data_IF_797864059771
#
_entry.id   IF_797864059771
#
_cell.length_a   1.000
_cell.length_b   1.000
_cell.length_c   1.000
_cell.angle_alpha   90.00
_cell.angle_beta   90.00
_cell.angle_gamma   90.00
#
_symmetry.space_group_name_H-M   'P 1'
#
loop_
_entity.id
_entity.type
_entity.pdbx_description
1 polymer ?
#
# COMPACT_ATOMS: atom_id res chain seq x y z
N UNK A 1 0.83 4.98 -19.99
CA UNK A 1 0.01 5.15 -19.22
C UNK A 1 -0.02 6.53 -18.17
N UNK A 2 -0.98 6.83 -17.46
CA UNK A 2 -0.96 8.15 -17.46
C UNK A 2 -1.20 8.55 -16.07
N UNK A 3 -2.11 7.32 -15.63
CA UNK A 3 -2.55 7.51 -13.96
C UNK A 3 -3.05 8.83 -13.74
N UNK A 4 -4.01 9.29 -14.80
CA UNK A 4 -4.50 10.42 -14.26
C UNK A 4 -5.95 10.56 -13.53
N UNK A 5 -6.44 9.24 -14.14
CA UNK A 5 -7.88 9.28 -13.49
C UNK A 5 -8.31 9.55 -11.92
N UNK A 6 -9.27 10.21 -11.57
CA UNK A 6 -9.42 10.43 -10.20
C UNK A 6 -10.35 9.71 -9.50
N UNK A 7 -10.21 9.73 -8.47
CA UNK A 7 -11.34 8.80 -7.47
C UNK A 7 -12.40 9.87 -7.15
N UNK A 8 -13.88 9.19 -7.74
CA UNK A 8 -15.06 9.22 -7.42
C UNK A 8 -16.05 8.85 -7.21
N UNK A 9 -17.48 9.17 -7.13
CA UNK A 9 -18.13 8.05 -6.66
C UNK A 9 -18.85 7.33 -7.67
N UNK A 10 -18.53 7.94 -8.82
CA UNK A 10 -18.95 6.71 -10.29
C UNK A 10 -17.79 6.49 -10.33
N UNK A 11 -16.60 6.18 -9.84
CA UNK A 11 -15.36 5.62 -10.56
C UNK A 11 -14.40 5.57 -9.00
N UNK A 12 -14.48 4.21 -8.24
CA UNK A 12 -13.93 4.38 -6.88
C UNK A 12 -12.65 3.97 -6.92
N UNK A 13 -11.41 4.37 -6.48
CA UNK A 13 -10.64 3.43 -6.24
C UNK A 13 -10.27 2.13 -5.87
N UNK A 14 -9.80 1.54 -6.20
CA UNK A 14 -9.53 0.06 -5.99
C UNK A 14 -7.75 -0.31 -5.12
N UNK A 15 -8.20 -0.38 -3.49
CA UNK A 15 -7.01 -0.40 -2.76
C UNK A 15 -6.90 -1.23 -2.00
N UNK A 16 -6.26 -2.37 -2.46
CA UNK A 16 -6.01 -3.93 -1.69
C UNK A 16 -4.53 -3.87 -0.52
N UNK A 17 -4.99 -3.78 0.79
CA UNK A 17 -3.59 -3.84 1.93
C UNK A 17 -3.39 -5.24 2.12
N UNK A 18 -2.39 -5.47 1.68
CA UNK A 18 -1.48 -6.90 2.57
C UNK A 18 -0.49 -6.30 3.90
N UNK A 19 -1.08 -7.14 5.00
CA UNK A 19 -0.48 -6.91 5.89
C UNK A 19 0.04 -8.17 6.92
N UNK A 20 1.29 -7.97 6.29
CA UNK A 20 2.11 -9.25 7.09
C UNK A 20 1.70 -9.08 9.10
N UNK A 21 1.01 -10.65 9.60
CA UNK A 21 1.29 -10.55 10.80
C UNK A 21 1.73 -11.75 11.13
N UNK A 22 3.14 -12.15 10.79
CA UNK A 22 4.26 -13.02 11.37
C UNK A 22 4.89 -12.40 12.59
N UNK A 23 5.52 -13.18 13.04
CA UNK A 23 6.06 -13.26 14.86
C UNK A 23 7.00 -12.39 14.91
N UNK A 24 7.89 -11.60 13.59
CA UNK A 24 8.51 -10.52 13.75
C UNK A 24 7.67 -9.75 13.97
N UNK A 25 6.49 -9.51 13.69
CA UNK A 25 5.62 -8.22 13.78
C UNK A 25 5.36 -7.85 15.01
N UNK A 26 5.83 -8.52 15.57
CA UNK A 26 5.90 -8.59 17.50
C UNK A 26 7.31 -7.81 17.52
N UNK A 27 8.01 -7.94 17.01
CA UNK A 27 9.81 -7.40 17.73
C UNK A 27 9.38 -5.81 17.83
N UNK A 28 9.95 -5.14 18.77
CA UNK A 28 10.04 -3.89 19.15
C UNK A 28 11.05 -3.36 17.80
N UNK A 29 10.59 -2.07 17.56
CA UNK A 29 11.22 -0.91 16.50
C UNK A 29 10.95 0.39 17.45
N UNK A 30 12.00 1.00 17.38
CA UNK A 30 11.93 2.48 18.59
C UNK A 30 10.96 2.09 19.50
N UNK A 31 11.19 1.49 20.24
CA UNK A 31 10.15 1.02 21.44
C UNK A 31 8.54 0.92 21.32
N UNK A 32 8.08 0.62 20.10
CA UNK A 32 7.10 0.04 19.87
C UNK A 32 6.98 -1.24 18.83
N UNK A 33 5.77 -1.81 19.37
CA UNK A 33 5.89 -3.33 17.94
C UNK A 33 5.70 -2.64 16.95
N UNK A 34 6.08 -3.39 15.95
CA UNK A 34 6.08 -3.24 14.25
C UNK A 34 4.50 -3.54 14.12
N UNK A 35 3.44 -4.11 14.45
CA UNK A 35 2.05 -3.82 14.19
C UNK A 35 1.78 -3.54 14.77
N UNK A 36 1.67 -2.52 15.89
CA UNK A 36 1.53 -1.33 16.41
C UNK A 36 1.47 0.10 15.38
N UNK A 37 2.54 -0.08 14.53
CA UNK A 37 2.97 0.89 13.74
C UNK A 37 2.14 0.68 12.67
N UNK A 38 1.89 -0.21 11.89
CA UNK A 38 1.27 -1.00 11.08
C UNK A 38 0.06 -0.26 10.94
N UNK A 39 -0.51 -1.08 12.29
CA UNK A 39 -2.00 -0.66 12.48
C UNK A 39 -2.30 0.76 12.66
N UNK A 40 -1.57 1.50 12.92
CA UNK A 40 -1.57 2.88 13.10
C UNK A 40 -1.60 3.63 11.78
N UNK A 41 -0.62 3.48 11.23
CA UNK A 41 -0.90 3.81 9.75
C UNK A 41 -1.79 3.25 8.74
N UNK A 42 -2.33 2.11 8.86
CA UNK A 42 -3.40 1.74 7.97
C UNK A 42 -4.89 2.58 8.41
N UNK A 43 -4.74 2.71 10.03
CA UNK A 43 -6.01 3.69 10.73
C UNK A 43 -6.02 5.14 10.30
N UNK A 44 -4.87 5.74 10.28
CA UNK A 44 -4.43 6.92 9.55
C UNK A 44 -5.19 6.93 8.28
N UNK A 45 -4.25 6.03 7.20
CA UNK A 45 -4.92 6.13 5.90
C UNK A 45 -6.40 6.19 5.52
N UNK A 46 -7.11 5.30 6.61
CA UNK A 46 -8.51 5.10 6.87
C UNK A 46 -9.09 6.19 6.74
N UNK A 47 -8.80 6.66 8.01
CA UNK A 47 -9.81 7.87 8.57
C UNK A 47 -8.93 9.02 7.37
N UNK A 48 -8.10 9.61 6.80
CA UNK A 48 -7.92 10.11 5.74
C UNK A 48 -8.65 10.11 4.91
N UNK A 49 -9.20 8.59 3.82
CA UNK A 49 -9.78 8.28 3.02
C UNK A 49 -11.26 8.67 3.51
N UNK A 50 -11.79 8.34 4.58
CA UNK A 50 -12.94 8.85 5.31
C UNK A 50 -13.16 10.56 5.45
N UNK A 51 -12.08 11.16 5.39
CA UNK A 51 -12.00 12.70 5.51
C UNK A 51 -12.17 13.14 3.79
N UNK A 52 -11.28 12.91 3.16
CA UNK A 52 -11.37 12.83 1.76
C UNK A 52 -13.05 12.89 1.08
N UNK A 53 -13.45 12.04 1.85
CA UNK A 53 -15.13 11.39 1.02
C UNK A 53 -16.06 11.94 1.64
N UNK A 54 -16.02 12.68 2.74
CA UNK A 54 -16.70 13.52 3.10
C UNK A 54 -17.00 14.94 2.93
N UNK A 55 -18.03 15.49 2.58
CA UNK A 55 -18.58 16.99 1.65
C UNK A 55 -19.68 16.94 2.78
N UNK A 56 -19.39 17.83 4.27
CA UNK A 56 -20.38 18.32 4.97
C UNK A 56 -21.10 17.38 5.85
N UNK A 57 -22.21 17.21 6.00
CA UNK A 57 -22.42 15.48 6.74
C UNK A 57 -22.39 14.23 5.77
N UNK A 58 -22.16 14.44 4.57
CA UNK A 58 -22.56 13.38 2.99
C UNK A 58 -20.80 12.76 2.86
N UNK A 59 -21.34 11.45 3.22
CA UNK A 59 -19.79 10.62 2.79
C UNK A 59 -20.12 9.86 1.26
N UNK A 60 -19.72 9.90 0.89
CA UNK A 60 -19.62 9.49 -0.69
C UNK A 60 -17.99 8.25 -1.02
N UNK A 61 -19.03 7.25 -1.49
CA UNK A 61 -17.90 6.16 -1.26
C UNK A 61 -16.98 6.08 -2.68
N UNK A 62 -16.02 7.28 -2.82
CA UNK A 62 -14.85 7.38 -3.00
C UNK A 62 -13.75 5.89 -3.58
N UNK A 63 -13.61 5.25 -2.51
CA UNK A 63 -12.96 4.15 -2.06
C UNK A 63 -13.22 3.07 -1.47
N UNK A 64 -12.58 1.78 -2.06
CA UNK A 64 -12.69 0.42 -2.40
C UNK A 64 -12.01 -0.27 -1.60
N UNK A 65 -12.39 -0.93 -0.89
CA UNK A 65 -11.31 -1.27 -0.06
C UNK A 65 -11.25 -3.20 0.25
N UNK A 66 -9.89 -3.74 0.02
CA UNK A 66 -9.37 -4.93 0.66
C UNK A 66 -8.67 -5.11 1.56
N UNK A 67 -8.74 -6.10 3.22
CA UNK A 67 -7.87 -5.94 3.77
C UNK A 67 -7.54 -7.38 3.76
N UNK A 68 -6.20 -7.86 3.98
CA UNK A 68 -5.73 -9.49 3.75
C UNK A 68 -4.89 -9.39 4.39
N UNK A 69 -4.91 -9.63 5.78
CA UNK A 69 -3.68 -10.11 6.59
C UNK A 69 -3.27 -11.41 6.43
N UNK A 70 -1.93 -11.81 6.29
CA UNK A 70 -1.11 -12.96 6.40
C UNK A 70 -0.18 -13.85 7.28
N UNK A 71 -0.12 -14.81 7.40
CA UNK A 71 0.82 -15.25 7.75
C UNK A 71 1.12 -16.40 6.89
N UNK A 72 0.97 -17.68 7.63
CA UNK A 72 0.69 -19.35 7.12
C UNK A 72 0.06 -19.04 5.92
N UNK A 73 -1.36 -18.63 6.45
CA UNK A 73 -2.53 -18.41 5.66
C UNK A 73 -3.10 -17.18 5.72
N UNK A 74 -3.88 -16.77 4.62
CA UNK A 74 -4.70 -15.40 4.43
C UNK A 74 -6.06 -14.90 5.12
N UNK A 75 -6.19 -14.15 5.84
CA UNK A 75 -7.23 -13.89 6.63
C UNK A 75 -7.82 -12.52 6.01
N UNK A 76 -9.00 -12.68 5.29
CA UNK A 76 -9.57 -11.18 4.72
C UNK A 76 -10.48 -10.85 5.66
N UNK A 77 -9.79 -9.41 6.42
CA UNK A 77 -10.35 -9.08 7.48
C UNK A 77 -11.96 -8.20 6.95
N UNK A 78 -12.18 -7.46 6.01
CA UNK A 78 -13.43 -6.66 5.54
C UNK A 78 -14.44 -8.37 4.85
N UNK A 79 -14.08 -9.17 4.33
CA UNK A 79 -14.97 -10.19 4.04
C UNK A 79 -15.15 -9.67 2.28
N UNK A 80 -14.68 -9.80 1.87
CA UNK A 80 -14.16 -9.38 0.49
C UNK A 80 -13.92 -7.05 0.03
N UNK A 81 -14.09 -7.50 -0.90
CA UNK A 81 -13.84 -5.48 -0.94
C UNK A 81 -15.05 -4.51 -0.90
N UNK A 82 -14.54 -3.75 -0.05
CA UNK A 82 -15.85 -2.71 0.94
C UNK A 82 -15.88 -1.36 0.72
N UNK A 83 -16.67 -0.89 0.52
CA UNK A 83 -16.96 0.87 0.45
C UNK A 83 -16.09 1.61 1.54
N UNK A 84 -15.69 2.67 1.30
CA UNK A 84 -14.75 3.24 2.78
C UNK A 84 -16.27 3.94 3.48
N UNK A 85 -17.61 3.93 2.91
CA UNK A 85 -18.52 4.46 3.88
C UNK A 85 -18.86 3.37 4.67
N UNK A 86 -18.77 2.00 4.13
CA UNK A 86 -18.95 0.53 5.22
C UNK A 86 -17.96 0.95 6.50
N UNK A 87 -16.91 0.72 5.45
CA UNK A 87 -15.52 0.66 6.91
C UNK A 87 -15.76 1.88 7.82
N UNK A 88 -16.27 2.92 7.01
CA UNK A 88 -16.60 4.12 8.60
C UNK A 88 -17.62 3.83 9.02
N UNK A 89 -18.90 3.15 8.74
CA UNK A 89 -19.89 2.43 9.39
C UNK A 89 -19.14 1.72 10.93
N UNK A 90 -18.83 0.56 10.48
CA UNK A 90 -17.91 -0.14 11.15
C UNK A 90 -16.95 -0.12 12.54
N UNK A 91 -16.18 1.25 12.06
CA UNK A 91 -15.62 2.46 12.94
C UNK A 91 -14.11 1.95 13.65
N UNK A 92 -14.09 0.19 13.59
CA UNK A 92 -12.66 -0.36 13.72
C UNK A 92 -12.22 -1.43 12.74
N UNK A 93 -11.22 -1.63 12.80
CA UNK A 93 -10.33 -2.58 11.71
C UNK A 93 -10.27 -3.79 13.13
N UNK A 94 -10.70 -5.20 12.60
CA UNK A 94 -10.55 -6.00 13.57
C UNK A 94 -8.66 -6.21 14.28
N UNK A 95 -8.74 -6.89 15.24
CA UNK A 95 -7.59 -6.69 15.90
C UNK A 95 -6.52 -7.72 15.39
N UNK A 96 -5.74 -7.29 15.01
CA UNK A 96 -4.73 -7.97 14.09
C UNK A 96 -3.76 -9.03 15.45
N UNK A 97 -3.57 -10.90 15.31
CA UNK A 97 -2.90 -10.87 16.60
C UNK A 97 -1.88 -11.73 15.41
N UNK A 98 -0.54 -11.32 16.07
CA UNK A 98 0.47 -11.93 15.49
C UNK A 98 0.82 -13.99 15.71
N UNK A 99 1.05 -14.17 14.35
CA UNK A 99 1.28 -15.48 13.89
C UNK A 99 2.53 -15.82 13.65
N UNK A 100 2.59 -17.49 13.66
CA UNK A 100 4.16 -17.59 13.51
C UNK A 100 4.84 -17.55 12.07
N UNK A 101 4.46 -18.21 10.79
CA UNK A 101 4.82 -17.85 9.64
C UNK A 101 4.99 -17.05 8.46
N UNK A 102 5.32 -16.20 7.79
CA UNK A 102 5.10 -15.67 6.94
C UNK A 102 5.40 -16.11 5.33
N UNK A 103 3.83 -16.28 4.60
CA UNK A 103 3.53 -16.62 3.01
C UNK A 103 3.06 -15.91 2.83
N UNK A 104 3.67 -14.39 1.94
CA UNK A 104 3.66 -13.24 1.18
C UNK A 104 2.33 -14.00 -0.25
N UNK A 105 3.50 -14.84 -0.36
CA UNK A 105 3.04 -15.68 -2.31
C UNK A 105 1.28 -15.94 -2.28
N UNK A 106 1.01 -16.40 -1.06
CA UNK A 106 -0.31 -16.63 -0.64
C UNK A 106 -1.45 -15.37 -0.68
N UNK A 107 -0.65 -14.53 0.26
CA UNK A 107 -1.26 -12.96 0.12
C UNK A 107 -1.74 -12.13 -1.27
N UNK A 108 -0.79 -12.26 -1.77
CA UNK A 108 -0.31 -11.92 -3.47
C UNK A 108 -1.37 -12.77 -4.38
N UNK A 109 -1.64 -14.17 -4.28
CA UNK A 109 -2.22 -14.64 -5.14
C UNK A 109 -3.66 -14.56 -5.06
N UNK A 110 -3.99 -14.24 -3.52
CA UNK A 110 -5.93 -14.05 -2.96
C UNK A 110 -5.94 -12.28 -3.56
N UNK A 111 -5.18 -11.37 -3.36
CA UNK A 111 -5.22 -10.43 -4.47
C UNK A 111 -5.04 -10.40 -6.13
N UNK A 112 -4.40 -11.10 -6.34
CA UNK A 112 -4.61 -11.64 -8.12
C UNK A 112 -6.33 -11.72 -8.16
N UNK A 113 -6.63 -12.88 -7.41
CA UNK A 113 -7.79 -13.28 -7.48
C UNK A 113 -8.71 -11.90 -7.25
N UNK A 114 -8.60 -11.14 -5.91
CA UNK A 114 -9.90 -9.90 -6.05
C UNK A 114 -9.62 -8.96 -7.24
N UNK A 115 -8.41 -9.19 -7.47
CA UNK A 115 -7.88 -8.45 -9.08
C UNK A 115 -9.13 -9.03 -10.20
N UNK A 116 -8.49 -10.08 -10.59
CA UNK A 116 -9.59 -10.66 -11.56
C UNK A 116 -11.01 -10.09 -11.75
N UNK A 117 -11.66 -10.48 -10.38
CA UNK A 117 -13.23 -10.50 -10.48
C UNK A 117 -13.15 -8.68 -10.18
N UNK A 118 -12.74 -8.19 -9.79
CA UNK A 118 -12.94 -6.25 -9.88
C UNK A 118 -12.65 -5.83 -11.09
N UNK A 119 -11.78 -5.88 -12.04
CA UNK A 119 -10.90 -5.17 -12.86
C UNK A 119 -11.78 -5.45 -14.24
N UNK A 120 -12.96 -6.42 -14.46
CA UNK A 120 -13.69 -6.20 -15.64
C UNK A 120 -14.59 -4.85 -15.48
N UNK A 121 -15.24 -4.41 -14.72
CA UNK A 121 -15.85 -3.73 -14.24
C UNK A 121 -15.33 -2.06 -13.95
N UNK A 122 -13.79 -2.15 -14.09
CA UNK A 122 -13.16 -0.96 -13.67
C UNK A 122 -13.01 -0.14 -15.15
N UNK A 123 -13.94 0.11 -16.01
CA UNK A 123 -13.00 1.13 -17.38
C UNK A 123 -12.78 2.29 -16.86
N UNK A 124 -13.37 2.75 -16.13
CA UNK A 124 -13.04 4.56 -15.70
C UNK A 124 -12.70 4.75 -14.87
N UNK A 125 -12.29 3.39 -13.89
CA UNK A 125 -11.38 3.73 -12.50
C UNK A 125 -10.13 4.29 -12.53
N UNK A 126 -9.65 4.52 -11.57
CA UNK A 126 -8.06 5.16 -11.31
C UNK A 126 -7.80 3.33 -10.96
N UNK A 127 -5.74 3.26 -11.65
CA UNK A 127 -5.67 2.42 -11.72
C UNK A 127 -5.57 1.37 -10.17
N UNK A 128 -6.13 0.33 -10.28
CA UNK A 128 -5.90 -0.51 -8.49
C UNK A 128 -4.35 -0.64 -8.15
N UNK A 129 -4.47 -0.12 -6.60
CA UNK A 129 -3.48 -0.52 -5.93
C UNK A 129 -3.35 -1.26 -4.68
N UNK A 130 -2.16 -2.26 -4.94
CA UNK A 130 -1.89 -3.49 -3.74
C UNK A 130 -0.61 -2.58 -2.80
N UNK A 131 -0.84 -2.57 -1.88
CA UNK A 131 -0.52 -1.68 -0.67
C UNK A 131 -0.07 -2.66 0.64
N UNK A 132 1.51 -3.42 0.47
CA UNK A 132 1.87 -4.37 1.49
C UNK A 132 2.92 -3.97 1.87
N UNK A 133 2.67 -4.42 3.56
CA UNK A 133 3.11 -4.00 4.67
C UNK A 133 3.87 -5.40 5.04
N UNK A 134 5.22 -5.00 5.57
CA UNK A 134 6.18 -6.38 5.79
C UNK A 134 7.18 -5.44 6.46
N UNK A 135 7.70 -6.93 7.39
CA UNK A 135 9.31 -6.89 8.02
C UNK A 135 10.54 -7.05 6.81
N UNK A 136 9.74 -7.76 5.65
CA UNK A 136 10.54 -8.48 4.54
C UNK A 136 11.14 -9.95 4.96
N UNK A 137 10.28 -10.25 6.00
CA UNK A 137 10.66 -11.61 6.77
C UNK A 137 9.78 -12.79 5.86
N UNK A 138 10.03 -13.41 4.22
CA UNK A 138 9.33 -14.51 3.67
C UNK A 138 9.60 -15.58 4.22
N UNK A 139 8.32 -16.94 4.80
CA UNK A 139 9.41 -17.85 4.77
C UNK A 139 8.82 -18.77 3.52
N UNK A 140 7.90 -18.70 3.12
CA UNK A 140 6.83 -19.16 2.12
C UNK A 140 7.65 -19.32 0.37
N UNK A 141 6.31 -19.76 -0.47
CA UNK A 141 6.99 -19.41 -1.81
C UNK A 141 7.58 -17.96 -1.72
N UNK A 142 8.17 -17.92 -3.47
CA UNK A 142 8.33 -16.55 -4.02
C UNK A 142 7.42 -15.56 -4.43
N UNK A 143 6.93 -14.70 -3.46
CA UNK A 143 6.07 -13.75 -4.41
C UNK A 143 6.31 -13.08 -5.66
N UNK A 144 7.83 -12.87 -5.80
CA UNK A 144 7.85 -12.48 -7.21
C UNK A 144 7.43 -12.48 -8.26
N UNK A 145 6.93 -13.71 -8.86
CA UNK A 145 6.36 -14.08 -10.17
C UNK A 145 4.56 -13.74 -10.19
N UNK A 146 4.03 -13.96 -9.02
CA UNK A 146 2.69 -13.37 -9.05
C UNK A 146 2.61 -11.30 -8.39
N UNK A 147 3.51 -11.18 -8.47
CA UNK A 147 3.79 -9.53 -8.25
C UNK A 147 3.49 -9.23 -9.23
N UNK A 148 4.49 -9.74 -10.39
CA UNK A 148 4.88 -9.57 -11.96
C UNK A 148 3.70 -10.00 -12.46
N UNK A 149 3.26 -10.79 -12.50
CA UNK A 149 1.70 -11.04 -12.65
C UNK A 149 0.59 -9.66 -12.89
N UNK A 150 0.35 -9.67 -11.19
CA UNK A 150 -0.20 -8.17 -11.19
C UNK A 150 -0.30 -7.19 -11.68
N UNK A 151 1.57 -6.65 -12.04
CA UNK A 151 1.47 -5.19 -12.30
C UNK A 151 1.27 -5.56 -13.96
N UNK A 152 1.23 -6.54 -14.41
CA UNK A 152 0.81 -6.58 -16.13
C UNK A 152 -0.57 -6.67 -15.99
N UNK A 153 -1.28 -6.64 -15.38
CA UNK A 153 -2.84 -6.71 -15.10
C UNK A 153 -2.93 -5.22 -15.21
N UNK A 154 -4.11 -4.25 -16.23
CA UNK A 154 -4.41 -3.34 -16.11
C UNK A 154 -5.86 -2.82 -16.14
N UNK A 155 -6.05 -1.98 -16.37
CA UNK A 155 -7.58 -0.98 -16.91
C UNK A 155 -6.88 0.29 -17.60
N UNK A 156 -7.93 1.08 -18.46
CA UNK A 156 -7.97 2.21 -19.06
C UNK A 156 -6.35 3.30 -18.83
N UNK A 157 -6.66 3.19 -17.48
CA UNK A 157 -5.84 4.66 -16.70
C UNK A 157 -4.85 4.02 -16.25
N UNK A 158 -3.93 2.92 -16.47
CA UNK A 158 -2.82 2.78 -16.03
C UNK A 158 -2.86 0.78 -15.68
N UNK A 159 -1.55 0.37 -15.19
CA UNK A 159 -1.14 -0.90 -14.54
C UNK A 159 -1.77 -1.08 -13.14
N UNK A 160 -1.74 -2.58 -12.35
CA UNK A 160 -2.08 -2.16 -11.27
C UNK A 160 -0.84 -1.93 -10.63
N UNK A 161 -0.33 -0.86 -9.60
CA UNK A 161 0.31 -0.83 -8.99
C UNK A 161 0.52 -1.55 -7.67
N UNK A 162 2.17 -1.77 -7.30
CA UNK A 162 2.18 -2.30 -5.99
C UNK A 162 3.16 -1.38 -5.49
N UNK A 163 3.16 -0.80 -3.73
CA UNK A 163 3.54 -0.08 -3.12
C UNK A 163 3.90 -0.89 -2.15
N UNK A 164 5.42 -0.85 -1.49
CA UNK A 164 6.06 -2.21 -0.83
C UNK A 164 6.18 -1.00 0.51
N UNK A 165 5.65 -1.36 1.86
CA UNK A 165 6.05 -0.23 2.80
C UNK A 165 7.14 -1.35 4.11
N UNK A 166 7.91 -0.73 3.82
CA UNK A 166 8.76 -2.24 4.67
C UNK A 166 9.52 -1.70 6.15
N UNK A 167 9.02 -2.55 7.05
CA UNK A 167 9.10 -1.82 8.46
C UNK A 167 10.70 -2.78 9.06
N UNK A 168 11.87 -1.84 8.38
CA UNK A 168 13.28 -2.07 9.13
C UNK A 168 13.83 -1.26 9.08
N UNK A 169 14.74 -0.68 10.20
CA UNK A 169 16.17 -0.18 10.47
C UNK A 169 17.03 -0.06 9.53
N UNK A 170 17.27 -1.70 9.05
CA UNK A 170 18.45 -1.89 8.03
C UNK A 170 18.82 -2.09 6.95
N UNK A 171 17.36 -1.78 6.43
CA UNK A 171 17.54 -2.07 4.66
C UNK A 171 18.44 -0.80 4.01
N UNK A 172 18.25 0.18 4.18
CA UNK A 172 18.83 1.75 3.76
C UNK A 172 20.27 1.45 4.18
N UNK A 173 21.81 2.21 3.72
CA UNK A 173 22.58 2.25 3.74
C UNK A 173 22.86 3.56 4.76
N UNK A 174 21.73 4.15 4.48
CA UNK A 174 21.76 5.88 5.37
C UNK A 174 20.35 5.43 6.29
N UNK A 175 20.37 6.18 7.22
CA UNK A 175 19.13 6.68 8.23
C UNK A 175 18.40 7.38 6.66
N UNK A 176 17.27 7.73 7.02
CA UNK A 176 16.72 9.13 6.62
C UNK A 176 16.58 10.32 7.10
N UNK A 177 17.30 11.67 7.21
CA UNK A 177 17.73 12.74 8.34
C UNK A 177 16.29 13.68 8.17
N UNK A 178 15.63 13.36 7.04
CA UNK A 178 14.45 14.46 6.50
C UNK A 178 13.53 13.55 5.66
N UNK A 179 12.11 13.33 6.06
CA UNK A 179 11.79 12.79 4.77
C UNK A 179 11.02 13.97 3.86
N UNK A 180 10.70 15.34 3.96
CA UNK A 180 10.53 15.81 2.88
C UNK A 180 11.44 15.88 2.03
N UNK A 181 12.79 15.72 2.33
CA UNK A 181 14.10 15.74 1.15
C UNK A 181 14.47 14.04 0.28
N UNK A 182 14.12 13.54 1.11
CA UNK A 182 14.20 11.93 0.54
C UNK A 182 13.90 11.83 -0.69
N UNK A 183 14.79 11.04 -1.87
CA UNK A 183 14.35 11.44 -2.59
C UNK A 183 13.64 10.24 -3.55
N UNK A 184 13.56 9.24 -2.74
CA UNK A 184 13.07 7.67 -2.70
C UNK A 184 14.12 7.06 -2.84
N UNK A 185 13.48 5.53 -3.06
CA UNK A 185 14.33 4.16 -4.01
C UNK A 185 14.07 4.70 -5.48
N UNK A 186 15.37 4.51 -6.13
CA UNK A 186 15.25 4.00 -7.48
C UNK A 186 15.89 2.57 -7.58
N UNK A 187 15.95 2.24 -8.63
CA UNK A 187 16.08 1.01 -9.57
C UNK A 187 17.70 1.06 -8.83
N UNK A 188 18.34 2.00 -9.33
CA UNK A 188 19.85 2.08 -9.06
C UNK A 188 20.52 1.92 -7.41
N UNK A 189 19.42 2.10 -6.20
CA UNK A 189 19.89 2.38 -4.68
C UNK A 189 19.84 1.04 -4.09
N UNK A 190 21.24 1.00 -3.88
CA UNK A 190 21.56 -0.28 -3.28
C UNK A 190 20.97 -0.60 -1.61
N UNK A 191 20.55 -1.87 -1.61
CA UNK A 191 20.00 -2.04 -0.41
C UNK A 191 20.74 -3.37 0.54
N UNK A 192 20.63 -3.36 1.24
CA UNK A 192 21.59 -3.95 2.38
C UNK A 192 21.64 -5.09 2.71
N UNK A 193 20.23 -5.89 1.84
CA UNK A 193 19.14 -7.10 2.08
C UNK A 193 18.95 -7.88 1.00
N UNK A 194 19.00 -8.90 0.55
CA UNK A 194 18.48 -9.94 -0.60
C UNK A 194 16.71 -9.50 -0.16
N UNK A 195 16.53 -9.70 1.15
CA UNK A 195 14.99 -8.92 0.91
C UNK A 195 14.61 -7.73 0.24
N UNK A 196 15.40 -6.99 0.65
CA UNK A 196 15.24 -5.46 0.34
C UNK A 196 14.63 -5.42 -1.05
N UNK A 197 16.18 -6.02 -1.88
CA UNK A 197 16.34 -6.29 -3.60
C UNK A 197 14.86 -6.87 -3.85
N UNK A 198 14.44 -7.99 -3.33
CA UNK A 198 13.17 -8.48 -3.50
C UNK A 198 11.79 -7.58 -3.45
N UNK A 199 12.11 -7.10 -2.61
CA UNK A 199 10.39 -5.68 -2.58
C UNK A 199 10.99 -4.69 -3.51
N UNK A 200 12.11 -4.08 -3.72
CA UNK A 200 12.28 -3.06 -4.45
C UNK A 200 12.29 -3.98 -6.44
N UNK A 201 12.34 -4.99 -6.82
CA UNK A 201 11.77 -5.77 -7.87
C UNK A 201 10.17 -5.71 -7.43
N UNK A 202 9.39 -5.87 -6.32
CA UNK A 202 7.90 -5.78 -6.70
C UNK A 202 7.24 -4.83 -6.69
N UNK A 203 8.54 -3.83 -6.46
CA UNK A 203 7.52 -2.30 -6.37
C UNK A 203 7.41 -1.52 -7.46
N UNK A 204 6.15 -0.94 -7.77
CA UNK A 204 6.06 -0.40 -9.49
C UNK A 204 6.77 1.04 -9.27
N UNK A 205 7.10 1.59 -10.61
CA UNK A 205 7.63 2.49 -10.65
C UNK A 205 6.35 3.36 -9.95
N UNK A 206 6.89 5.09 -9.42
CA UNK A 206 6.13 6.36 -9.28
C UNK A 206 6.24 6.52 -10.49
N UNK A 207 4.00 6.39 -10.61
CA UNK A 207 3.56 7.43 -12.08
C UNK A 207 4.00 8.81 -11.40
N UNK A 208 4.51 9.27 -12.45
CA UNK A 208 4.77 11.04 -12.77
C UNK A 208 3.32 11.79 -12.44
N UNK A 209 2.61 11.49 -12.52
CA UNK A 209 1.07 12.43 -12.09
C UNK A 209 1.63 12.13 -10.41
N UNK A 210 1.35 11.16 -9.98
CA UNK A 210 1.37 11.14 -8.45
C UNK A 210 3.03 11.77 -7.78
N UNK A 211 3.72 11.44 -8.75
CA UNK A 211 4.93 12.47 -7.95
C UNK A 211 4.71 13.65 -7.96
N UNK A 212 4.24 14.48 -9.70
CA UNK A 212 3.85 15.66 -9.06
C UNK A 212 2.96 16.56 -7.77
N UNK A 213 1.97 15.68 -7.64
CA UNK A 213 1.16 15.57 -7.03
C UNK A 213 2.00 15.87 -5.00
N UNK A 214 2.86 14.71 -5.46
CA UNK A 214 3.77 15.30 -4.07
C UNK A 214 5.24 16.18 -3.95
N UNK A 215 5.30 16.77 -5.13
CA UNK A 215 6.71 18.02 -5.02
C UNK A 215 5.69 18.93 -4.99
N UNK A 216 4.47 19.62 -5.17
CA UNK A 216 3.37 19.81 -4.64
C UNK A 216 2.89 20.12 -3.30
N UNK A 217 3.03 18.97 -2.27
CA UNK A 217 2.63 18.54 -1.54
C UNK A 217 4.32 18.85 -0.50
N UNK A 218 5.25 19.33 -1.01
CA UNK A 218 6.64 19.43 -0.51
C UNK A 218 7.63 18.27 0.19
N UNK A 219 7.50 17.33 -1.15
CA UNK A 219 8.27 16.47 -1.20
C UNK A 219 9.21 16.21 -2.39
N UNK A 220 10.48 15.76 -2.28
CA UNK A 220 11.36 16.08 -3.32
C UNK A 220 11.84 14.28 -3.87
N UNK A 221 10.48 12.91 -4.06
CA UNK A 221 10.65 12.45 -4.83
C UNK A 221 11.14 12.54 -6.02
N UNK A 222 12.07 12.17 -6.29
CA UNK A 222 13.39 12.15 -7.48
C UNK A 222 12.22 10.99 -8.90
N UNK A 223 12.25 11.92 -9.93
CA UNK A 223 11.84 10.72 -11.20
C UNK A 223 12.55 9.45 -10.96
N UNK A 224 11.28 8.13 -11.55
CA UNK A 224 12.05 6.99 -11.56
C UNK A 224 12.29 6.22 -10.12
N UNK A 225 11.73 7.21 -9.23
CA UNK A 225 11.80 6.99 -8.33
C UNK A 225 10.48 5.34 -7.62
N UNK A 226 10.96 4.46 -6.94
CA UNK A 226 9.56 3.40 -7.32
C UNK A 226 8.42 3.58 -5.69
N UNK A 227 7.78 2.85 -5.63
CA UNK A 227 6.54 2.54 -4.75
C UNK A 227 7.05 1.85 -3.44
N UNK A 228 8.05 2.37 -2.73
CA UNK A 228 9.06 1.25 -1.76
C UNK A 228 9.18 2.71 -0.73
N UNK A 229 8.47 2.43 0.70
CA UNK A 229 8.39 3.48 1.59
C UNK A 229 9.01 3.07 3.07
N UNK A 230 10.07 3.57 3.41
CA UNK A 230 10.33 2.89 4.79
C UNK A 230 8.74 3.23 5.98
N UNK A 231 8.93 2.15 6.75
CA UNK A 231 7.60 2.42 7.45
C UNK A 231 8.05 2.46 8.48
N UNK A 232 9.25 2.95 9.22
CA UNK A 232 9.80 3.68 10.12
C UNK A 232 9.01 5.21 9.98
N UNK A 233 8.95 5.96 9.17
CA UNK A 233 8.41 7.09 9.06
C UNK A 233 7.30 7.19 8.72
N UNK A 234 6.47 7.81 9.57
CA UNK A 234 4.86 7.64 9.77
C UNK A 234 4.57 8.71 8.73
N UNK A 235 5.39 9.92 8.23
CA UNK A 235 5.44 10.51 7.22
C UNK A 235 5.06 10.43 6.13
N UNK A 236 5.97 9.55 6.01
CA UNK A 236 6.45 8.95 4.17
C UNK A 236 5.34 7.62 4.21
N UNK A 237 5.06 6.71 5.16
CA UNK A 237 3.66 5.96 5.18
C UNK A 237 2.54 6.63 4.45
N UNK A 238 2.27 7.85 5.70
CA UNK A 238 1.02 8.58 5.30
C UNK A 238 1.12 8.89 3.77
N UNK A 239 2.33 9.11 3.15
CA UNK A 239 2.72 9.81 1.66
C UNK A 239 1.92 8.42 1.03
N UNK A 240 2.35 7.59 1.16
CA UNK A 240 1.86 6.00 -0.11
C UNK A 240 0.53 6.20 0.48
N UNK A 241 -0.05 6.33 0.94
CA UNK A 241 -1.70 5.93 1.27
C UNK A 241 -2.47 7.51 0.46
N UNK A 242 -1.73 8.05 0.36
CA UNK A 242 -2.03 10.01 -0.19
C UNK A 242 -2.01 9.05 -1.97
N UNK A 243 -0.54 8.65 -2.62
CA UNK A 243 -0.57 8.71 -3.67
C UNK A 243 -1.34 7.56 -3.84
N UNK A 244 -1.66 6.47 -3.08
CA UNK A 244 -3.13 5.33 -3.54
C UNK A 244 -4.55 6.58 -3.58
N UNK A 245 -4.95 7.30 -2.95
CA UNK A 245 -5.83 7.87 -2.85
C UNK A 245 -5.91 9.12 -3.70
N UNK A 246 -5.28 9.61 -5.18
CA UNK A 246 -4.94 10.49 -5.73
C UNK A 246 -6.44 11.03 -6.19
N UNK A 247 -7.00 11.87 -5.20
CA UNK A 247 -8.25 13.15 -5.15
C UNK A 247 -7.80 14.11 -5.08
N UNK A 248 -7.70 15.37 -5.91
CA UNK A 248 -7.65 16.70 -5.27
C UNK A 248 -8.95 16.64 -4.18
N UNK A 249 -8.08 17.38 -3.06
CA UNK A 249 -9.12 17.84 -2.28
C UNK A 249 -9.18 19.35 -2.21
N UNK A 250 -10.09 19.32 -3.14
CA UNK A 250 -10.81 20.57 -3.56
C UNK A 250 -12.50 21.13 -2.88
#
# INVERSE_FOLDING_TARGET
>A
MNYTIQASQRTPALIIYLIDISASMNMMMDNRRRMDIVYEALSLAIRQMVFRSTKGSRLTPRYRIAILAYSDDVYDLLGGVKGIDEIAAIGSIPDLTPMRFSDSAKAFLQAEKILQAELPFMQDCPAPLICHMTDGVATGEDPEPIARRIMNMSVPDGNVLIENIFISDHLLSAPIPEPRRWTGISQDTELKDEHGEKLKKMSSPLPESYREMLVEADYLLAPGSLMMLPGTCAELVSIGFQMSAATPVR
#
